data_IF_556453649496
#
_entry.id   IF_556453649496
#
_cell.length_a   1.000
_cell.length_b   1.000
_cell.length_c   1.000
_cell.angle_alpha   90.00
_cell.angle_beta   90.00
_cell.angle_gamma   90.00
#
_symmetry.space_group_name_H-M   'P 1'
#
loop_
_entity.id
_entity.type
_entity.pdbx_description
1 polymer ?
#
# COMPACT_ATOMS: atom_id res chain seq x y z
N UNK A 1 4.50 -14.76 -5.66
CA UNK A 1 4.74 -13.35 -6.28
C UNK A 1 5.86 -12.73 -6.25
N UNK A 2 6.40 -11.96 -7.31
CA UNK A 2 7.65 -10.94 -7.22
C UNK A 2 7.02 -9.75 -6.61
N UNK A 3 8.32 -9.23 -6.37
CA UNK A 3 8.45 -7.96 -5.53
C UNK A 3 7.44 -7.07 -6.43
N UNK A 4 8.47 -6.65 -7.43
CA UNK A 4 8.09 -6.15 -8.95
C UNK A 4 6.53 -5.90 -9.32
N UNK A 5 5.46 -7.42 -9.14
CA UNK A 5 4.20 -7.50 -9.49
C UNK A 5 3.48 -7.25 -8.28
N UNK A 6 3.91 -7.08 -7.14
CA UNK A 6 3.03 -6.28 -5.94
C UNK A 6 2.97 -4.86 -5.99
N UNK A 7 4.23 -4.29 -6.10
CA UNK A 7 4.58 -2.79 -6.61
C UNK A 7 3.48 -2.49 -7.61
N UNK A 8 4.01 -2.93 -8.86
CA UNK A 8 2.73 -2.53 -10.36
C UNK A 8 1.67 -2.85 -9.89
N UNK A 9 0.93 -3.54 -8.91
CA UNK A 9 -0.40 -3.66 -8.58
C UNK A 9 -1.17 -3.25 -7.90
N UNK A 10 -0.13 -2.80 -6.57
CA UNK A 10 -0.21 -1.97 -5.62
C UNK A 10 -0.39 -0.50 -6.63
N UNK A 11 0.03 -0.46 -7.14
CA UNK A 11 0.69 1.36 -7.53
C UNK A 11 -0.73 1.68 -8.66
N UNK A 12 -1.02 0.64 -9.15
CA UNK A 12 -2.10 0.84 -10.13
C UNK A 12 -3.90 0.56 -9.47
N UNK A 13 -3.83 -0.08 -8.44
CA UNK A 13 -4.49 -0.19 -7.84
C UNK A 13 -5.15 1.39 -7.00
N UNK A 14 -3.78 1.90 -6.41
CA UNK A 14 -3.89 3.23 -5.74
C UNK A 14 -4.07 4.30 -6.14
N UNK A 15 -3.65 4.36 -7.87
CA UNK A 15 -3.31 5.05 -8.19
C UNK A 15 -4.93 5.62 -8.87
N UNK A 16 -5.75 4.11 -9.33
CA UNK A 16 -7.03 4.56 -9.84
C UNK A 16 -8.29 4.97 -8.60
N UNK A 17 -8.06 4.11 -7.43
CA UNK A 17 -8.85 4.18 -5.86
C UNK A 17 -8.39 5.89 -5.79
N UNK A 18 -7.41 6.74 -5.54
CA UNK A 18 -6.96 7.82 -4.94
C UNK A 18 -6.81 8.82 -6.28
N UNK A 19 -7.22 8.49 -7.67
CA UNK A 19 -7.20 9.56 -8.79
C UNK A 19 -6.02 10.03 -8.59
N UNK A 20 -4.36 8.91 -8.36
CA UNK A 20 -3.27 9.77 -8.38
C UNK A 20 -2.24 9.25 -9.41
N UNK A 21 -1.49 10.02 -10.28
CA UNK A 21 -0.60 9.73 -11.04
C UNK A 21 0.54 8.61 -10.76
N UNK A 22 0.78 7.44 -11.78
CA UNK A 22 1.20 6.16 -11.20
C UNK A 22 3.03 7.01 -10.85
N UNK A 23 3.32 7.55 -11.78
CA UNK A 23 4.85 8.39 -11.98
C UNK A 23 4.64 8.89 -10.10
N UNK A 24 3.63 9.23 -9.52
CA UNK A 24 4.51 9.64 -8.01
C UNK A 24 4.55 8.94 -7.06
N UNK A 25 4.27 7.52 -7.51
CA UNK A 25 4.41 5.74 -6.65
C UNK A 25 6.54 5.68 -6.75
N UNK A 26 6.71 6.60 -6.60
CA UNK A 26 8.52 6.02 -5.87
C UNK A 26 8.69 5.33 -4.48
N UNK A 27 9.83 4.71 -4.79
CA UNK A 27 9.56 4.13 -3.64
C UNK A 27 10.45 4.29 -2.22
N UNK A 28 11.27 5.62 -2.81
CA UNK A 28 11.20 7.06 -1.93
C UNK A 28 10.42 7.58 -0.85
N UNK A 29 9.56 8.06 -2.34
CA UNK A 29 8.39 8.76 -1.60
C UNK A 29 7.43 8.59 -0.43
N UNK A 30 7.32 9.31 0.25
CA UNK A 30 6.07 9.21 1.39
C UNK A 30 5.12 9.02 1.14
N UNK A 31 4.49 7.56 1.27
CA UNK A 31 3.13 7.36 1.19
C UNK A 31 2.00 7.78 1.69
N UNK A 32 2.13 8.63 2.86
CA UNK A 32 1.23 9.57 3.96
C UNK A 32 1.13 10.84 2.91
N UNK A 33 2.04 11.53 2.42
CA UNK A 33 2.23 12.89 1.40
C UNK A 33 1.71 12.53 0.22
N UNK A 34 1.96 11.35 -0.43
CA UNK A 34 1.65 10.89 -2.23
C UNK A 34 0.44 10.71 -2.13
N UNK A 35 -0.24 9.86 -1.40
CA UNK A 35 -1.85 9.66 -1.59
C UNK A 35 -2.58 10.71 -0.74
N UNK A 36 -1.70 11.76 -0.05
CA UNK A 36 -3.09 13.11 1.28
C UNK A 36 -3.53 12.26 2.14
N UNK A 37 -2.90 10.87 2.48
CA UNK A 37 -3.96 10.23 3.96
C UNK A 37 -3.79 10.90 5.09
N UNK A 38 -5.33 11.53 5.35
CA UNK A 38 -5.55 11.63 6.56
C UNK A 38 -6.04 10.62 6.95
N UNK A 39 -6.82 10.49 8.53
CA UNK A 39 -6.66 9.30 9.67
C UNK A 39 -7.95 9.07 8.51
N UNK A 40 -9.05 9.03 7.86
CA UNK A 40 -10.10 8.16 6.91
C UNK A 40 -9.91 7.57 6.29
N UNK A 41 -8.82 8.13 4.89
CA UNK A 41 -8.22 7.44 3.77
C UNK A 41 -7.06 6.37 4.32
N UNK A 42 -6.52 6.69 5.35
CA UNK A 42 -5.90 5.31 6.05
C UNK A 42 -6.42 4.53 6.10
N UNK A 43 -7.69 4.42 6.69
CA UNK A 43 -8.48 2.58 6.65
C UNK A 43 -9.05 2.56 5.19
N UNK A 44 -9.55 3.53 4.58
CA UNK A 44 -9.14 2.99 2.71
C UNK A 44 -8.27 2.75 2.34
N UNK A 45 -7.15 3.05 2.52
CA UNK A 45 -5.96 2.34 1.63
C UNK A 45 -5.75 1.14 2.28
N UNK A 46 -6.22 0.29 3.71
CA UNK A 46 -5.94 -0.46 4.78
C UNK A 46 -6.80 -1.18 3.94
N UNK A 47 -8.35 -1.08 3.81
CA UNK A 47 -9.22 -2.18 3.68
C UNK A 47 -8.76 -2.31 2.19
N UNK A 48 -8.44 -1.65 1.20
CA UNK A 48 -8.20 -1.70 -0.25
C UNK A 48 -6.83 -2.87 -0.51
N UNK A 49 -6.09 -2.69 0.08
CA UNK A 49 -5.13 -4.11 0.12
C UNK A 49 -5.24 -5.19 0.81
N UNK A 50 -5.79 -4.72 1.97
CA UNK A 50 -6.80 -6.12 3.07
C UNK A 50 -7.31 -7.17 1.94
N UNK A 51 -8.46 -6.15 0.94
CA UNK A 51 -9.53 -7.07 -0.07
C UNK A 51 -8.88 -8.09 -0.71
N UNK A 52 -8.05 -7.25 -1.53
CA UNK A 52 -6.71 -7.29 -2.90
C UNK A 52 -6.27 -8.61 -2.13
N UNK A 53 -4.89 -8.56 -1.70
CA UNK A 53 -4.02 -9.14 -1.17
C UNK A 53 -4.68 -10.58 -0.29
N UNK A 54 -6.08 -10.23 0.62
CA UNK A 54 -6.73 -10.97 1.47
C UNK A 54 -5.65 -11.26 2.71
N UNK A 55 -4.87 -10.14 3.09
CA UNK A 55 -3.87 -10.37 4.34
C UNK A 55 -4.90 -9.58 5.07
N UNK A 56 -4.19 -9.45 6.53
CA UNK A 56 -4.41 -8.49 7.61
C UNK A 56 -3.77 -7.43 7.76
N UNK A 57 -3.95 -6.14 7.48
CA UNK A 57 -3.12 -5.42 8.43
C UNK A 57 -3.66 -4.30 9.29
N UNK A 58 -3.31 -4.39 10.00
CA UNK A 58 -3.54 -3.15 11.19
C UNK A 58 -3.07 -1.94 11.21
N UNK A 59 -3.79 -1.03 11.07
CA UNK A 59 -3.29 0.74 10.98
C UNK A 59 -2.44 0.69 11.85
N UNK A 60 -2.11 0.24 12.78
CA UNK A 60 -0.95 0.53 13.74
C UNK A 60 0.53 0.11 12.79
N UNK A 61 0.80 -0.21 11.95
CA UNK A 61 1.72 -0.78 11.34
C UNK A 61 1.50 -0.13 9.49
N UNK A 62 0.84 0.24 9.26
CA UNK A 62 0.48 0.91 8.09
C UNK A 62 0.68 2.61 8.40
N UNK A 63 0.41 2.56 10.28
CA UNK A 63 1.06 4.00 10.58
C UNK A 63 2.56 4.38 10.71
N UNK A 64 3.30 3.02 11.00
CA UNK A 64 4.84 3.22 10.77
C UNK A 64 5.33 3.20 9.66
N UNK A 65 4.86 2.72 8.45
CA UNK A 65 4.79 3.10 7.23
C UNK A 65 5.29 4.24 6.68
N UNK A 66 6.44 5.19 6.22
CA UNK A 66 6.54 5.64 5.85
C UNK A 66 6.61 6.43 4.41
N UNK A 67 7.67 5.32 3.64
CA UNK A 67 7.69 5.01 2.16
C UNK A 67 7.07 4.32 1.42
N UNK A 68 7.09 4.41 0.61
CA UNK A 68 6.32 3.27 -0.86
C UNK A 68 7.07 1.72 -0.56
N UNK A 69 8.48 2.10 0.03
CA UNK A 69 9.21 1.04 -0.45
C UNK A 69 9.35 0.01 0.80
N UNK A 70 8.67 0.43 2.22
CA UNK A 70 8.34 -0.14 3.51
C UNK A 70 6.68 -0.75 3.08
N UNK A 71 6.12 -0.22 2.22
CA UNK A 71 4.59 -0.57 2.25
C UNK A 71 4.62 -1.79 1.03
N UNK A 72 5.58 -1.98 -0.02
CA UNK A 72 6.01 -3.03 -0.34
C UNK A 72 6.71 -4.09 -0.14
N UNK A 73 7.24 -3.50 0.95
CA UNK A 73 8.15 -4.64 1.64
C UNK A 73 7.01 -5.50 2.77
N UNK A 74 6.32 -4.74 3.58
CA UNK A 74 5.14 -5.31 4.21
C UNK A 74 4.06 -6.10 3.79
N UNK A 75 3.53 -5.54 2.91
CA UNK A 75 2.75 -6.75 1.83
C UNK A 75 3.32 -8.22 1.31
N UNK A 76 4.64 -7.78 0.88
CA UNK A 76 5.59 -8.91 0.50
C UNK A 76 5.63 -10.08 1.17
N UNK A 77 6.07 -9.06 2.93
CA UNK A 77 5.97 -10.36 4.15
C UNK A 77 5.00 -10.89 4.31
N UNK A 78 4.00 -10.32 4.04
CA UNK A 78 2.74 -10.54 4.79
C UNK A 78 1.57 -11.48 3.81
N UNK A 79 1.81 -11.28 2.66
CA UNK A 79 1.52 -12.25 1.18
C UNK A 79 1.57 -13.54 0.93
N UNK A 80 1.07 -14.08 2.04
CA UNK A 80 0.92 -15.57 1.84
C UNK A 80 1.44 -16.39 2.98
N UNK A 81 0.96 -15.51 4.05
CA UNK A 81 0.59 -16.14 5.83
C UNK A 81 -0.43 -16.16 5.97
N UNK A 82 -1.59 -16.61 5.02
CA UNK A 82 -3.01 -17.46 4.88
C UNK A 82 -2.90 -18.54 5.05
N UNK A 83 -2.64 -19.47 6.22
CA UNK A 83 -2.62 -20.56 5.76
C UNK A 83 -4.07 -20.82 6.92
#
# INVERSE_FOLDING_TARGET
MTRESIIEQVNAILAEEFEIDQDLFTPDANVKETLSLDSLSLVDLVAIIQHTYKIKIPVTDLQKIQTFNNLYDYIESHFGQSE
#
